data_IF_971707326282
#
_entry.id   IF_971707326282
#
_cell.length_a   1.000
_cell.length_b   1.000
_cell.length_c   1.000
_cell.angle_alpha   90.00
_cell.angle_beta   90.00
_cell.angle_gamma   90.00
#
_symmetry.space_group_name_H-M   'P 1'
#
loop_
_entity.id
_entity.type
_entity.pdbx_description
1 polymer ?
#
# COMPACT_ATOMS: atom_id res chain seq x y z
N UNK A 1 1.92 -5.49 0.35
CA UNK A 1 1.97 -7.02 1.03
C UNK A 1 3.15 -7.76 0.25
N UNK A 2 3.09 -7.89 -1.09
CA UNK A 2 4.25 -8.16 -0.92
C UNK A 2 5.54 -8.54 -0.95
N UNK A 3 6.73 -7.34 0.10
CA UNK A 3 7.44 -7.03 0.45
C UNK A 3 7.02 -6.94 1.99
N UNK A 4 5.80 -6.70 2.34
CA UNK A 4 6.18 -6.01 3.78
C UNK A 4 5.85 -7.43 4.54
N UNK A 5 5.18 -8.15 4.23
CA UNK A 5 4.51 -9.41 5.00
C UNK A 5 5.94 -10.33 5.66
N UNK A 6 7.23 -10.64 4.54
CA UNK A 6 8.21 -11.32 5.28
C UNK A 6 8.91 -10.50 6.75
N UNK A 7 9.17 -8.89 5.87
CA UNK A 7 9.18 -8.28 6.51
C UNK A 7 8.81 -7.82 8.05
N UNK A 8 7.78 -7.86 8.29
CA UNK A 8 6.88 -7.61 9.23
C UNK A 8 7.15 -9.15 10.61
N UNK A 9 7.23 -9.96 9.94
CA UNK A 9 7.18 -11.20 10.68
C UNK A 9 8.85 -12.18 10.81
N UNK A 10 9.69 -10.91 10.69
CA UNK A 10 11.30 -11.26 10.37
C UNK A 10 11.51 -11.34 11.92
N UNK A 11 11.98 -12.85 12.55
CA UNK A 11 12.49 -12.68 14.07
C UNK A 11 11.35 -12.95 15.02
N UNK A 12 9.98 -12.78 14.44
CA UNK A 12 9.17 -13.33 15.21
C UNK A 12 8.70 -14.91 15.66
N UNK A 13 8.48 -15.21 14.12
CA UNK A 13 8.19 -16.66 13.98
C UNK A 13 9.22 -17.75 13.60
N UNK A 14 9.08 -18.95 13.93
CA UNK A 14 10.67 -19.90 13.52
C UNK A 14 10.97 -19.71 11.92
N UNK A 15 11.99 -20.02 11.58
CA UNK A 15 12.89 -19.68 10.26
C UNK A 15 11.63 -20.56 9.30
N UNK A 16 11.57 -21.88 9.11
CA UNK A 16 10.98 -22.71 7.99
C UNK A 16 9.58 -21.87 8.03
N UNK A 17 9.26 -21.13 8.82
CA UNK A 17 7.82 -20.48 8.40
C UNK A 17 7.93 -19.71 7.96
N UNK A 18 8.95 -18.72 8.49
CA UNK A 18 9.38 -17.23 7.68
C UNK A 18 9.78 -17.71 6.25
N UNK A 19 10.62 -18.40 6.04
CA UNK A 19 10.80 -19.19 5.03
C UNK A 19 9.95 -19.05 3.58
N UNK A 20 8.71 -19.87 3.97
CA UNK A 20 7.31 -20.26 3.20
C UNK A 20 6.95 -18.94 3.02
N UNK A 21 6.46 -17.85 4.14
CA UNK A 21 6.23 -16.87 3.77
C UNK A 21 6.61 -15.70 2.90
N UNK A 22 8.21 -15.89 3.48
CA UNK A 22 9.09 -14.88 2.46
C UNK A 22 9.27 -15.37 0.69
N UNK A 23 8.90 -17.02 0.66
CA UNK A 23 8.80 -17.39 -0.73
C UNK A 23 7.81 -17.17 -1.18
N UNK A 24 6.45 -17.19 -1.06
CA UNK A 24 4.83 -17.06 -0.87
C UNK A 24 4.75 -15.11 -1.61
N UNK A 25 5.75 -14.16 -0.96
CA UNK A 25 5.90 -13.05 -1.13
C UNK A 25 6.44 -12.59 -2.43
N UNK A 26 7.76 -13.50 -2.26
CA UNK A 26 8.53 -13.17 -3.69
C UNK A 26 7.61 -13.70 -5.34
N UNK A 27 6.58 -14.76 -4.90
CA UNK A 27 5.88 -15.28 -5.45
C UNK A 27 5.14 -14.16 -6.33
N UNK A 28 4.31 -13.78 -5.54
CA UNK A 28 3.38 -12.68 -5.76
C UNK A 28 3.73 -11.33 -6.69
N UNK A 29 5.21 -10.49 -6.08
CA UNK A 29 6.10 -9.32 -6.21
C UNK A 29 6.28 -9.63 -7.82
N UNK A 30 7.00 -11.14 -8.14
CA UNK A 30 7.45 -12.11 -9.58
C UNK A 30 5.80 -11.56 -10.20
N UNK A 31 4.66 -12.01 -9.76
CA UNK A 31 3.47 -12.14 -10.70
C UNK A 31 2.84 -10.89 -10.77
N UNK A 32 2.92 -9.88 -9.82
CA UNK A 32 2.47 -8.47 -9.67
C UNK A 32 3.15 -7.84 -10.34
N UNK A 33 4.59 -8.04 -11.30
CA UNK A 33 5.41 -7.12 -12.03
C UNK A 33 4.66 -6.19 -12.87
N UNK A 34 5.29 -5.17 -13.25
CA UNK A 34 4.74 -4.54 -14.10
C UNK A 34 4.80 -5.02 -15.68
N UNK A 35 5.97 -5.57 -15.64
CA UNK A 35 6.18 -6.03 -17.24
C UNK A 35 6.50 -7.94 -16.58
N UNK A 36 6.05 -8.47 -17.27
CA UNK A 36 5.85 -10.03 -17.06
C UNK A 36 6.39 -10.62 -18.44
N UNK A 37 7.51 -11.46 -17.93
CA UNK A 37 7.96 -12.35 -19.24
C UNK A 37 7.39 -13.90 -19.38
N UNK A 38 7.21 -14.05 -20.35
CA UNK A 38 6.58 -15.54 -20.30
C UNK A 38 7.13 -16.72 -20.02
N UNK A 39 8.67 -16.20 -19.70
CA UNK A 39 9.87 -17.41 -19.08
C UNK A 39 9.12 -17.40 -17.62
N UNK A 40 9.15 -16.46 -17.21
CA UNK A 40 8.80 -16.07 -15.90
C UNK A 40 7.49 -16.94 -15.38
N UNK A 41 6.59 -16.78 -16.16
CA UNK A 41 5.31 -17.13 -16.28
C UNK A 41 5.30 -18.52 -16.11
N UNK A 42 6.09 -18.97 -17.09
CA UNK A 42 6.48 -21.02 -16.89
C UNK A 42 6.54 -21.13 -15.71
N UNK A 43 7.69 -21.01 -15.08
CA UNK A 43 8.56 -21.09 -14.10
C UNK A 43 7.77 -20.75 -12.80
N UNK A 44 7.06 -19.93 -12.81
CA UNK A 44 5.78 -19.49 -11.69
C UNK A 44 4.10 -20.25 -11.51
N UNK A 45 4.26 -21.04 -12.77
CA UNK A 45 3.30 -22.04 -12.73
C UNK A 45 3.46 -23.87 -12.37
N UNK A 46 4.98 -23.90 -12.60
CA UNK A 46 5.43 -25.07 -12.19
C UNK A 46 5.92 -24.51 -10.78
N UNK A 47 6.25 -23.69 -10.06
CA UNK A 47 6.52 -23.84 -8.93
C UNK A 47 5.18 -23.48 -7.77
N UNK A 48 4.37 -23.20 -8.10
CA UNK A 48 3.47 -22.61 -7.27
C UNK A 48 2.44 -23.89 -6.54
N UNK A 49 2.19 -25.20 -7.26
CA UNK A 49 2.16 -25.96 -6.64
C UNK A 49 3.07 -26.71 -5.14
N UNK A 50 4.26 -26.56 -5.72
CA UNK A 50 5.28 -26.97 -4.41
C UNK A 50 4.79 -25.81 -3.38
N UNK A 51 4.73 -24.25 -3.65
CA UNK A 51 4.37 -23.57 -2.79
C UNK A 51 3.10 -23.53 -2.05
N UNK A 52 2.26 -23.78 -2.32
CA UNK A 52 0.86 -24.30 -1.71
C UNK A 52 1.16 -24.96 -0.81
N UNK A 53 1.88 -26.86 -1.38
CA UNK A 53 1.71 -28.07 -0.55
C UNK A 53 2.92 -27.44 0.10
N UNK A 54 4.17 -26.68 0.70
CA UNK A 54 4.47 -26.60 1.33
C UNK A 54 4.01 -25.34 2.90
N UNK A 55 2.63 -24.55 1.96
CA UNK A 55 2.03 -23.75 3.33
C UNK A 55 1.22 -24.91 3.81
N UNK A 56 0.56 -25.72 2.98
CA UNK A 56 -0.86 -27.11 3.89
C UNK A 56 0.45 -27.60 5.19
N UNK A 57 1.66 -28.05 4.67
CA UNK A 57 2.59 -28.29 5.55
C UNK A 57 2.81 -27.83 7.00
N UNK A 58 2.70 -26.25 6.59
CA UNK A 58 2.93 -25.26 8.02
C UNK A 58 1.78 -25.32 8.90
N UNK A 59 0.58 -24.91 8.18
CA UNK A 59 -0.92 -24.67 8.36
C UNK A 59 -1.77 -25.46 8.81
N UNK A 60 -2.51 -25.53 9.71
CA UNK A 60 -3.73 -26.48 9.96
C UNK A 60 -4.64 -26.63 8.65
N UNK A 61 -5.58 -27.37 8.02
CA UNK A 61 -6.24 -27.69 7.20
C UNK A 61 -7.45 -27.15 7.16
N UNK A 62 -7.70 -26.50 8.45
CA UNK A 62 -8.89 -25.64 8.34
C UNK A 62 -8.77 -24.00 7.65
N UNK A 63 -7.48 -23.58 7.70
CA UNK A 63 -6.90 -22.28 6.97
C UNK A 63 -7.16 -22.84 5.59
N UNK A 64 -6.63 -23.55 5.41
CA UNK A 64 -6.64 -24.27 3.22
C UNK A 64 -8.65 -24.44 3.12
N UNK A 65 -9.00 -23.37 2.37
CA UNK A 65 -10.64 -23.35 1.84
C UNK A 65 -9.98 -23.30 0.37
N UNK A 66 -10.71 -23.35 -0.50
CA UNK A 66 -11.36 -23.39 -1.88
C UNK A 66 -10.08 -21.95 -2.37
N UNK A 67 -10.09 -20.85 -1.63
CA UNK A 67 -9.25 -19.71 -1.75
C UNK A 67 -8.43 -19.36 -1.99
N UNK A 68 -7.65 -20.22 -1.02
CA UNK A 68 -6.03 -20.39 -1.30
C UNK A 68 -5.58 -21.42 -2.29
N UNK A 69 -6.44 -22.03 -2.31
CA UNK A 69 -5.57 -23.01 -3.75
C UNK A 69 -6.15 -21.90 -5.02
N UNK A 70 -6.94 -21.27 -5.16
CA UNK A 70 -6.87 -20.21 -6.51
C UNK A 70 -5.44 -19.72 -7.15
N UNK A 71 -4.29 -19.74 -6.36
CA UNK A 71 -3.28 -19.04 -6.25
C UNK A 71 -2.73 -20.41 -7.29
N UNK A 72 -2.97 -21.53 -7.23
CA UNK A 72 -2.41 -22.30 -8.53
C UNK A 72 -3.13 -21.53 -9.72
N UNK A 73 -3.90 -20.65 -9.75
CA UNK A 73 -4.27 -20.23 -11.15
C UNK A 73 -3.92 -19.21 -11.57
N UNK A 74 -3.43 -18.50 -10.56
CA UNK A 74 -3.08 -17.05 -10.96
C UNK A 74 -1.74 -16.78 -12.20
N UNK A 75 -1.05 -17.58 -12.52
CA UNK A 75 0.23 -17.75 -13.23
C UNK A 75 -0.31 -18.38 -14.59
N UNK A 76 -1.37 -18.76 -14.97
CA UNK A 76 -2.03 -19.40 -15.76
C UNK A 76 -2.58 -18.12 -16.66
N UNK A 77 -3.65 -17.72 -15.84
CA UNK A 77 -4.55 -16.36 -15.75
C UNK A 77 -3.56 -14.95 -16.21
N UNK A 78 -2.48 -14.93 -15.69
CA UNK A 78 -1.23 -14.19 -15.85
C UNK A 78 -0.62 -14.46 -17.52
N UNK A 79 -0.42 -15.05 -17.39
CA UNK A 79 0.13 -16.09 -19.13
C UNK A 79 -1.15 -15.74 -20.42
N UNK A 80 -2.68 -15.77 -19.75
CA UNK A 80 -3.19 -15.41 -20.69
C UNK A 80 -3.62 -13.84 -21.34
N UNK A 81 -3.88 -13.31 -20.35
CA UNK A 81 -3.82 -11.69 -20.37
C UNK A 81 -3.36 -10.86 -19.66
N UNK A 82 -2.03 -11.04 -19.77
CA UNK A 82 -0.95 -9.85 -19.33
C UNK A 82 -1.24 -9.64 -17.91
N UNK A 83 -0.26 -8.66 -17.48
CA UNK A 83 0.16 -7.98 -16.23
C UNK A 83 -1.20 -7.93 -15.69
N UNK A 84 -0.83 -8.47 -14.29
CA UNK A 84 -1.59 -8.42 -13.15
C UNK A 84 -2.64 -7.74 -12.36
N UNK A 85 -1.83 -6.65 -12.66
CA UNK A 85 -2.33 -5.37 -11.92
C UNK A 85 -3.42 -4.46 -12.73
N UNK A 86 -3.29 -4.27 -13.79
CA UNK A 86 -4.79 -4.25 -14.45
C UNK A 86 -6.26 -4.37 -14.57
N UNK A 87 -5.79 -5.77 -14.30
CA UNK A 87 -7.10 -6.90 -13.73
C UNK A 87 -7.37 -7.58 -12.44
N UNK A 88 -6.53 -6.66 -11.77
CA UNK A 88 -7.37 -6.59 -10.48
C UNK A 88 -9.01 -5.96 -10.24
N UNK A 89 -10.07 -7.02 -9.49
CA UNK A 89 -11.34 -6.31 -9.70
C UNK A 89 -11.53 -5.69 -9.03
N UNK A 90 -10.38 -5.35 -7.21
CA UNK A 90 -10.32 -4.45 -6.63
C UNK A 90 -10.59 -3.02 -6.91
N UNK A 91 -9.50 -2.71 -7.89
CA UNK A 91 -9.64 -1.13 -8.83
C UNK A 91 -11.16 -1.16 -9.72
N UNK A 92 -11.89 -1.68 -9.92
CA UNK A 92 -12.97 -2.07 -10.63
C UNK A 92 -13.70 -1.47 -9.23
N UNK A 93 -13.87 -2.68 -8.36
CA UNK A 93 -15.17 -2.43 -7.37
C UNK A 93 -14.92 -1.16 -6.76
N UNK A 94 -13.65 -0.49 -6.65
CA UNK A 94 -13.51 0.56 -6.00
C UNK A 94 -14.37 1.63 -6.55
N UNK A 95 -13.81 2.07 -8.09
CA UNK A 95 -14.09 2.57 -8.81
C UNK A 95 -15.94 2.31 -8.80
N UNK A 96 -16.43 1.45 -9.16
CA UNK A 96 -18.14 1.29 -8.32
C UNK A 96 -18.05 1.44 -7.45
N UNK A 97 -17.95 1.35 -6.35
CA UNK A 97 -18.55 1.65 -4.83
C UNK A 97 -18.25 3.24 -4.84
N UNK A 98 -17.16 4.16 -5.27
CA UNK A 98 -17.58 5.83 -5.40
C UNK A 98 -18.76 6.40 -6.34
N UNK A 99 -18.96 5.15 -8.06
CA UNK A 99 -20.00 5.76 -8.67
C UNK A 99 -21.22 5.32 -8.21
N UNK A 100 -21.85 4.05 -7.07
CA UNK A 100 -23.01 3.73 -7.05
C UNK A 100 -23.60 4.52 -6.34
N UNK A 101 -23.01 5.47 -5.39
CA UNK A 101 -24.09 7.11 -4.49
C UNK A 101 -24.30 7.99 -5.58
N UNK A 102 -23.76 7.86 -6.68
CA UNK A 102 -23.87 9.15 -7.56
C UNK A 102 -25.16 8.94 -7.91
N UNK A 103 -25.88 7.58 -8.71
CA UNK A 103 -26.40 7.47 -9.11
C UNK A 103 -27.89 7.69 -8.29
N UNK A 104 -28.34 8.72 -8.77
CA UNK A 104 -29.64 9.16 -7.82
C UNK A 104 -30.50 9.03 -8.91
N UNK A 105 -31.02 9.12 -10.08
CA UNK A 105 -31.66 8.33 -10.66
C UNK A 105 -31.16 7.25 -11.48
N UNK A 106 -31.78 5.99 -11.52
CA UNK A 106 -31.46 4.76 -11.88
C UNK A 106 -32.10 4.34 -13.49
N UNK A 107 -33.29 5.39 -14.48
CA UNK A 107 -33.64 5.66 -15.19
C UNK A 107 -32.55 6.23 -16.30
N UNK A 108 -31.93 7.14 -15.58
CA UNK A 108 -30.99 7.82 -16.63
C UNK A 108 -29.21 7.63 -15.58
N UNK A 109 -28.61 6.68 -15.84
CA UNK A 109 -27.49 6.20 -15.01
C UNK A 109 -26.01 7.53 -15.48
N UNK A 110 -26.16 7.25 -16.73
CA UNK A 110 -24.92 8.44 -16.73
C UNK A 110 -25.40 9.69 -16.56
N UNK A 111 -26.50 10.07 -17.34
CA UNK A 111 -26.66 11.66 -16.66
C UNK A 111 -26.47 11.78 -15.17
N UNK A 112 -27.13 10.95 -14.15
CA UNK A 112 -27.20 11.25 -13.32
C UNK A 112 -25.44 10.72 -12.20
N UNK A 113 -24.56 10.26 -13.19
CA UNK A 113 -23.13 10.25 -12.87
C UNK A 113 -22.60 11.24 -12.96
N UNK A 114 -22.78 12.12 -14.02
CA UNK A 114 -22.24 13.39 -14.59
C UNK A 114 -22.68 14.62 -13.72
N UNK A 115 -24.06 14.88 -13.50
CA UNK A 115 -24.95 15.83 -12.36
C UNK A 115 -23.77 15.86 -11.09
N UNK A 116 -23.85 14.37 -10.67
CA UNK A 116 -23.30 14.30 -9.36
C UNK A 116 -21.44 14.72 -9.49
N UNK A 117 -20.68 14.47 -10.66
CA UNK A 117 -19.48 14.93 -10.25
C UNK A 117 -20.01 16.44 -10.81
N UNK A 118 -20.37 17.16 -11.75
CA UNK A 118 -20.55 18.38 -11.84
C UNK A 118 -20.86 19.78 -10.83
N UNK A 119 -21.57 18.51 -9.86
CA UNK A 119 -21.72 19.50 -8.38
C UNK A 119 -20.18 19.46 -7.47
N UNK A 120 -19.71 17.74 -7.32
CA UNK A 120 -18.58 17.38 -6.89
C UNK A 120 -17.23 18.59 -6.93
N UNK A 121 -16.90 18.25 -8.25
CA UNK A 121 -16.01 19.78 -9.04
C UNK A 121 -16.09 20.77 -8.63
N UNK A 122 -17.61 21.53 -8.70
CA UNK A 122 -18.15 23.29 -8.40
C UNK A 122 -17.41 22.90 -6.78
N UNK A 123 -18.12 22.30 -5.78
CA UNK A 123 -17.68 22.03 -4.61
C UNK A 123 -16.34 22.40 -4.31
N UNK A 124 -15.74 21.22 -4.79
CA UNK A 124 -14.02 20.92 -4.37
C UNK A 124 -13.64 22.11 -5.06
N UNK A 125 -14.12 22.88 -6.15
CA UNK A 125 -13.57 23.93 -6.73
C UNK A 125 -13.89 25.49 -5.19
N UNK A 126 -14.73 25.85 -5.36
CA UNK A 126 -15.25 26.56 -4.11
C UNK A 126 -14.51 26.42 -2.55
N UNK A 127 -14.56 25.02 -2.46
CA UNK A 127 -13.85 25.37 -1.18
C UNK A 127 -12.37 25.54 -1.21
N UNK A 128 -11.80 26.22 -1.59
CA UNK A 128 -10.68 26.74 -1.85
C UNK A 128 -10.58 28.11 -1.44
N UNK A 129 -11.78 28.20 -1.90
CA UNK A 129 -11.90 30.23 -1.63
C UNK A 129 -12.34 30.10 -0.18
N UNK A 130 -13.19 29.16 0.46
CA UNK A 130 -14.18 29.28 1.77
C UNK A 130 -13.12 29.52 3.02
N UNK A 131 -13.49 29.79 4.18
CA UNK A 131 -12.27 30.34 5.00
C UNK A 131 -11.92 28.43 5.72
N UNK A 132 -10.28 28.87 5.79
CA UNK A 132 -10.07 27.68 6.59
C UNK A 132 -10.79 26.41 7.71
N UNK A 133 -11.77 26.98 8.40
CA UNK A 133 -12.34 26.44 9.38
C UNK A 133 -13.59 25.87 8.87
N UNK A 134 -14.13 26.68 7.44
CA UNK A 134 -15.13 26.02 6.92
C UNK A 134 -14.63 24.08 6.68
N UNK A 135 -15.75 23.37 6.98
CA UNK A 135 -15.58 21.64 6.45
C UNK A 135 -15.38 21.44 4.92
N UNK A 136 -14.46 20.76 4.59
CA UNK A 136 -14.68 20.76 3.29
C UNK A 136 -14.28 19.44 2.89
N UNK A 137 -14.04 19.39 1.44
CA UNK A 137 -13.50 18.30 1.21
C UNK A 137 -11.87 18.23 1.81
N UNK A 138 -11.22 19.46 1.61
CA UNK A 138 -10.13 19.62 1.69
C UNK A 138 -9.62 19.93 2.91
N UNK A 139 -10.39 20.42 3.58
CA UNK A 139 -10.36 20.21 5.56
C UNK A 139 -11.59 19.84 5.93
N UNK A 140 -11.29 18.53 6.03
CA UNK A 140 -12.17 17.44 6.87
C UNK A 140 -12.07 17.59 8.30
N UNK A 141 -12.78 17.57 8.83
CA UNK A 141 -12.42 17.07 10.49
C UNK A 141 -11.64 15.97 10.42
N UNK A 142 -10.54 15.97 11.18
CA UNK A 142 -9.95 14.80 11.59
C UNK A 142 -10.95 13.89 12.11
N UNK A 143 -10.44 12.73 12.07
CA UNK A 143 -11.55 11.31 12.53
C UNK A 143 -11.68 11.07 14.09
N UNK A 144 -10.80 11.90 14.32
CA UNK A 144 -10.61 11.75 16.23
C UNK A 144 -10.57 13.24 16.67
N UNK A 145 -11.47 13.06 17.59
CA UNK A 145 -11.79 14.69 18.42
C UNK A 145 -10.13 14.46 19.29
N UNK A 146 -9.18 15.15 18.65
CA UNK A 146 -8.36 15.44 19.40
C UNK A 146 -8.59 16.78 20.50
N UNK A 147 -9.36 17.66 20.10
CA UNK A 147 -9.96 18.74 20.77
C UNK A 147 -10.05 18.99 22.00
N UNK A 148 -9.87 17.84 23.22
CA UNK A 148 -9.21 18.16 24.03
C UNK A 148 -8.29 17.95 24.96
N UNK A 149 -7.13 17.81 23.93
CA UNK A 149 -5.93 17.86 24.14
C UNK A 149 -5.33 19.06 24.47
N UNK A 150 -4.60 19.31 25.80
CA UNK A 150 -3.89 20.61 26.38
C UNK A 150 -2.66 20.53 26.29
N UNK A 151 -2.65 20.04 24.80
CA UNK A 151 -0.88 19.75 24.74
C UNK A 151 -0.05 20.91 23.52
N UNK A 152 -0.02 22.20 24.07
CA UNK A 152 0.47 23.37 22.94
C UNK A 152 1.93 22.99 22.81
N UNK A 153 2.32 22.82 21.18
CA UNK A 153 3.57 22.26 21.03
C UNK A 153 4.23 23.16 21.16
N UNK A 154 5.55 22.98 21.63
CA UNK A 154 6.72 24.09 21.38
C UNK A 154 7.87 23.69 20.12
N UNK A 155 6.84 23.34 19.20
CA UNK A 155 7.25 23.97 17.78
C UNK A 155 6.33 25.06 17.14
N UNK A 156 7.68 25.88 16.49
CA UNK A 156 6.61 26.84 16.35
C UNK A 156 6.11 26.87 14.58
N UNK A 157 6.81 26.03 13.91
CA UNK A 157 6.31 25.36 12.80
C UNK A 157 4.85 25.02 12.76
N UNK A 158 3.62 25.37 11.74
CA UNK A 158 2.36 25.15 11.86
C UNK A 158 1.73 23.61 11.98
N UNK A 159 2.99 22.92 10.99
CA UNK A 159 2.90 21.54 10.43
C UNK A 159 3.25 20.48 11.20
N UNK A 160 3.71 21.08 12.59
CA UNK A 160 4.21 20.18 14.17
C UNK A 160 3.20 20.65 14.85
N UNK A 161 2.39 21.31 14.73
CA UNK A 161 1.29 22.00 15.53
C UNK A 161 0.07 21.05 15.55
N UNK A 162 0.25 19.67 15.88
CA UNK A 162 -0.75 18.35 15.62
C UNK A 162 -1.23 18.18 16.97
N UNK A 163 -2.69 18.32 17.41
CA UNK A 163 -2.87 18.21 18.49
C UNK A 163 -3.05 16.81 18.79
N UNK A 164 -2.65 15.74 19.63
CA UNK A 164 -2.74 14.22 19.51
C UNK A 164 -3.02 13.77 21.06
N UNK A 165 -4.27 13.18 21.00
CA UNK A 165 -4.76 12.09 22.86
C UNK A 165 -3.73 11.26 22.99
N UNK A 166 -3.17 11.63 24.30
CA UNK A 166 -2.36 10.20 24.95
C UNK A 166 -3.41 9.27 25.31
N UNK A 167 -3.18 8.49 24.79
CA UNK A 167 -3.96 6.80 24.87
C UNK A 167 -3.53 6.49 26.39
N UNK A 168 -2.56 7.02 26.97
CA UNK A 168 -2.15 5.57 28.32
C UNK A 168 -2.24 7.00 29.65
N UNK A 169 -3.05 6.41 30.61
CA UNK A 169 -2.94 6.87 31.94
C UNK A 169 -1.99 7.51 32.25
N UNK A 170 -0.78 7.57 32.09
CA UNK A 170 0.06 7.93 32.90
C UNK A 170 0.30 9.21 32.87
N UNK A 171 -0.15 10.31 31.92
CA UNK A 171 0.25 11.23 31.96
C UNK A 171 1.47 11.78 30.63
N UNK A 172 1.97 12.80 30.50
CA UNK A 172 2.95 13.21 29.81
C UNK A 172 4.28 13.07 30.42
N UNK A 173 5.80 12.92 30.15
CA UNK A 173 6.34 12.44 30.53
C UNK A 173 7.36 13.08 29.15
N UNK A 174 8.12 14.60 29.78
CA UNK A 174 9.41 15.01 28.99
C UNK A 174 10.60 14.12 29.12
N UNK A 175 11.02 13.69 27.49
CA UNK A 175 11.86 12.80 27.18
C UNK A 175 13.54 13.73 28.08
N UNK A 176 14.32 12.42 28.65
CA UNK A 176 15.40 13.35 29.04
C UNK A 176 16.35 13.97 27.76
N UNK A 177 17.32 14.91 27.20
CA UNK A 177 17.86 15.26 26.54
C UNK A 177 18.64 13.74 25.77
N UNK A 178 19.29 13.45 26.39
CA UNK A 178 20.16 11.93 26.11
C UNK A 178 18.54 10.78 25.47
N UNK A 179 17.64 10.81 25.84
CA UNK A 179 16.82 9.89 25.47
C UNK A 179 15.93 10.70 24.21
N UNK A 180 15.98 12.06 23.79
CA UNK A 180 15.86 12.67 22.79
C UNK A 180 16.71 12.26 21.41
N UNK A 181 17.84 12.22 22.13
CA UNK A 181 19.12 11.42 21.19
C UNK A 181 19.03 10.88 21.04
N UNK A 182 18.96 9.81 21.98
CA UNK A 182 18.66 8.11 21.55
C UNK A 182 17.46 8.07 20.65
N UNK A 183 16.15 8.42 20.82
CA UNK A 183 14.71 8.54 20.05
C UNK A 183 15.13 9.28 18.74
N UNK A 184 15.77 10.25 18.52
CA UNK A 184 16.08 10.78 17.45
C UNK A 184 16.90 10.05 16.40
N UNK A 185 18.10 9.58 16.94
CA UNK A 185 19.06 7.93 16.90
C UNK A 185 18.74 7.39 15.84
N UNK A 186 17.49 6.55 16.65
CA UNK A 186 16.83 5.38 16.54
C UNK A 186 15.68 6.24 14.94
N UNK A 187 15.30 6.99 15.35
CA UNK A 187 14.13 7.52 14.05
C UNK A 187 15.00 8.13 12.89
N UNK A 188 16.39 8.64 13.09
CA UNK A 188 17.57 8.78 11.57
C UNK A 188 17.90 7.29 11.25
N UNK A 189 18.22 6.43 12.42
CA UNK A 189 18.72 4.82 11.85
C UNK A 189 17.60 4.14 10.86
N UNK A 190 16.25 4.12 11.79
CA UNK A 190 15.19 3.21 11.03
C UNK A 190 15.06 4.43 10.06
N UNK A 191 14.21 5.26 9.50
CA UNK A 191 14.55 6.16 8.64
C UNK A 191 15.94 5.76 7.46
N UNK A 192 17.49 5.96 7.77
CA UNK A 192 17.77 5.45 7.14
C UNK A 192 17.91 4.19 6.44
N UNK A 193 17.81 3.38 7.31
CA UNK A 193 17.10 2.13 7.06
C UNK A 193 16.03 1.72 5.41
N UNK A 194 14.90 2.41 6.16
CA UNK A 194 14.27 3.04 5.24
C UNK A 194 14.42 3.09 3.89
N UNK A 195 15.24 4.66 4.05
CA UNK A 195 15.80 5.00 2.65
C UNK A 195 16.73 3.98 1.80
N UNK A 196 17.86 3.98 2.62
CA UNK A 196 18.63 2.62 2.16
C UNK A 196 17.69 1.83 1.43
N UNK A 197 16.94 1.00 1.95
CA UNK A 197 15.93 -0.22 1.17
C UNK A 197 15.16 0.60 -0.26
N UNK A 198 14.56 1.98 0.31
CA UNK A 198 13.50 2.79 -0.87
C UNK A 198 14.77 2.87 -1.92
N UNK A 199 15.72 3.09 -1.42
CA UNK A 199 17.34 3.43 -3.07
C UNK A 199 17.71 2.34 -3.16
N UNK A 200 17.73 0.87 -2.70
CA UNK A 200 17.90 -0.15 -3.27
C UNK A 200 17.08 -0.54 -3.95
N UNK A 201 15.41 -0.48 -4.17
CA UNK A 201 14.20 0.20 -4.44
C UNK A 201 14.36 0.68 -5.50
N UNK A 202 14.56 1.80 -5.66
CA UNK A 202 15.04 2.79 -6.71
C UNK A 202 15.96 2.66 -7.61
N UNK A 203 17.05 2.12 -6.97
CA UNK A 203 18.11 1.76 -7.63
C UNK A 203 17.91 0.33 -9.00
N UNK A 204 17.44 -0.74 -8.34
CA UNK A 204 17.15 -1.79 -8.82
C UNK A 204 15.79 -1.81 -9.80
N UNK A 205 14.97 -0.49 -9.61
CA UNK A 205 14.35 -0.03 -11.22
C UNK A 205 15.02 0.90 -12.15
N UNK A 206 16.35 1.71 -11.92
CA UNK A 206 16.65 2.39 -12.76
C UNK A 206 17.92 2.01 -13.14
N UNK A 207 18.26 0.44 -12.87
CA UNK A 207 18.59 0.00 -13.85
C UNK A 207 18.26 -0.86 -15.00
N UNK A 208 16.72 -0.98 -14.58
CA UNK A 208 15.72 -1.48 -15.46
C UNK A 208 15.96 -0.56 -16.96
N UNK A 209 15.98 1.13 -17.02
CA UNK A 209 16.19 1.99 -17.68
C UNK A 209 16.88 2.05 -18.44
N UNK A 210 18.21 2.25 -17.45
CA UNK A 210 19.29 2.06 -18.37
C UNK A 210 19.58 1.15 -19.58
N UNK A 211 19.40 -0.09 -19.76
CA UNK A 211 19.33 -1.45 -20.37
C UNK A 211 18.57 -1.18 -21.45
N UNK A 212 17.50 -0.39 -20.95
CA UNK A 212 16.58 0.06 -21.93
C UNK A 212 17.17 1.14 -23.04
N UNK A 213 17.57 2.18 -22.89
CA UNK A 213 18.28 3.07 -23.36
C UNK A 213 19.04 2.48 -24.33
N UNK A 214 20.58 1.87 -23.64
CA UNK A 214 21.04 1.49 -24.66
C UNK A 214 20.84 0.15 -25.52
N UNK A 215 19.67 -0.35 -25.72
CA UNK A 215 19.16 -1.47 -26.51
C UNK A 215 18.86 -0.52 -28.23
N UNK A 216 18.10 0.77 -27.40
CA UNK A 216 17.60 1.92 -28.33
C UNK A 216 18.63 2.69 -28.75
N UNK A 217 19.85 2.82 -28.82
CA UNK A 217 20.95 3.37 -29.49
C UNK A 217 21.51 2.74 -30.52
N UNK A 218 21.47 1.14 -30.81
CA UNK A 218 22.59 -0.16 -31.26
C UNK A 218 21.73 -0.21 -32.30
N UNK A 219 20.32 0.75 -32.55
CA UNK A 219 19.61 0.20 -33.65
C UNK A 219 19.40 1.55 -34.82
N UNK A 220 20.13 2.41 -35.01
CA UNK A 220 20.25 3.49 -35.77
C UNK A 220 21.72 3.58 -36.42
#
# INVERSE_FOLDING_TARGET
MERLLPDAFRGFIPENIWLCLAELSFFYRKLCAKELSKDVVSSLEKNVAVLVCKLEKIFPPGFFNSMQHLIVHLPYQARLGGPVLARWMYNYERCIGKLKPKVRNKARVEGSIVEAYLVEESTNFLSLYFNPKVRSVINKAPRYDDGASTFESACDLEIFKCPGRCMSPQGYRELNNNEYKVAFLYILQTCLKWMIFSRSLIMSSGRALELFQHRNNSVS
#
